data_IF_236756302723
#
_entry.id   IF_236756302723
#
_cell.length_a   1.000
_cell.length_b   1.000
_cell.length_c   1.000
_cell.angle_alpha   90.00
_cell.angle_beta   90.00
_cell.angle_gamma   90.00
#
_symmetry.space_group_name_H-M   'P 1'
#
loop_
_entity.id
_entity.type
_entity.pdbx_description
1 polymer ?
#
# COMPACT_ATOMS: atom_id res chain seq x y z
N UNK A 1 18.01 -21.20 -5.67
CA UNK A 1 16.69 -22.01 -5.03
C UNK A 1 16.97 -21.18 -3.95
N UNK A 2 15.63 -19.73 -3.89
CA UNK A 2 15.86 -19.10 -2.34
C UNK A 2 14.92 -19.72 -1.14
N UNK A 3 15.82 -20.26 0.17
CA UNK A 3 14.98 -20.93 1.06
C UNK A 3 13.41 -19.93 0.98
N UNK A 4 12.26 -21.29 1.47
CA UNK A 4 10.42 -21.39 1.49
C UNK A 4 10.40 -20.24 2.50
N UNK A 5 11.33 -20.12 4.02
CA UNK A 5 11.43 -18.91 5.07
C UNK A 5 11.43 -17.93 4.46
N UNK A 6 12.86 -17.56 3.44
CA UNK A 6 13.52 -16.16 3.14
C UNK A 6 12.84 -16.08 2.09
N UNK A 7 11.74 -16.62 0.84
CA UNK A 7 10.82 -16.15 0.51
C UNK A 7 9.36 -15.35 0.89
N UNK A 8 8.91 -16.05 2.07
CA UNK A 8 7.78 -15.52 2.67
C UNK A 8 8.23 -14.14 3.29
N UNK A 9 9.68 -13.98 3.84
CA UNK A 9 10.25 -12.85 4.30
C UNK A 9 10.57 -11.66 3.07
N UNK A 10 10.81 -12.25 2.09
CA UNK A 10 10.61 -10.99 0.84
C UNK A 10 9.18 -10.56 0.53
N UNK A 11 8.73 -11.70 0.90
CA UNK A 11 7.00 -11.12 0.43
C UNK A 11 6.65 -10.45 1.10
N UNK A 12 6.40 -10.43 2.40
CA UNK A 12 6.04 -9.70 3.77
C UNK A 12 6.70 -8.13 4.11
N UNK A 13 7.76 -8.42 3.45
CA UNK A 13 8.76 -7.41 2.99
C UNK A 13 7.67 -5.87 1.87
N UNK A 14 7.66 -7.13 0.69
CA UNK A 14 6.90 -6.20 -0.20
C UNK A 14 5.40 -5.31 0.42
N UNK A 15 4.74 -6.71 1.10
CA UNK A 15 3.48 -6.26 1.43
C UNK A 15 3.63 -4.73 2.25
N UNK A 16 4.44 -4.74 3.79
CA UNK A 16 4.80 -3.69 4.38
C UNK A 16 5.00 -2.69 3.61
N UNK A 17 6.37 -2.66 2.54
CA UNK A 17 6.34 -1.44 1.98
C UNK A 17 5.30 -0.70 0.87
N UNK A 18 4.50 -1.83 0.29
CA UNK A 18 3.29 -0.91 -0.38
C UNK A 18 2.65 -0.39 0.09
N UNK A 19 2.09 -1.10 1.51
CA UNK A 19 1.59 -0.08 2.71
C UNK A 19 1.56 1.25 2.89
N UNK A 20 2.66 1.32 3.33
CA UNK A 20 3.50 2.76 3.50
C UNK A 20 3.82 3.28 2.45
N UNK A 21 3.91 3.39 1.39
CA UNK A 21 4.05 3.90 -0.12
C UNK A 21 2.66 4.46 0.16
N UNK A 22 1.29 3.91 0.06
CA UNK A 22 0.20 3.81 0.43
C UNK A 22 0.16 5.41 1.62
N UNK A 23 0.30 4.85 2.66
CA UNK A 23 0.25 6.05 3.34
C UNK A 23 1.00 7.29 3.38
N UNK A 24 2.05 7.18 2.27
CA UNK A 24 3.12 8.67 2.38
C UNK A 24 1.97 9.10 0.81
N UNK A 25 1.48 8.82 -0.18
CA UNK A 25 0.82 9.51 -1.38
C UNK A 25 -0.27 9.78 -0.39
N UNK A 26 -1.13 8.80 0.49
CA UNK A 26 -2.79 9.86 1.19
C UNK A 26 -1.89 10.87 1.82
N UNK A 27 -0.72 11.44 2.39
CA UNK A 27 -0.44 12.43 3.16
C UNK A 27 -0.42 13.09 2.04
N UNK A 28 0.58 12.99 1.12
CA UNK A 28 0.59 14.05 0.03
C UNK A 28 -0.56 14.47 -0.74
N UNK A 29 -1.56 13.96 -0.87
CA UNK A 29 -2.91 14.00 -1.31
C UNK A 29 -3.68 15.20 -0.44
N UNK A 30 -3.63 14.95 0.60
CA UNK A 30 -4.06 15.57 1.78
C UNK A 30 -3.64 17.19 1.87
N UNK A 31 -2.51 17.58 1.71
CA UNK A 31 -1.07 18.44 1.63
C UNK A 31 -1.38 18.88 0.26
N UNK A 32 -0.94 18.35 -1.32
CA UNK A 32 -1.98 19.11 -1.81
C UNK A 32 -2.99 19.69 -1.93
N UNK A 33 -3.81 18.85 -1.76
CA UNK A 33 -5.72 19.58 -1.52
C UNK A 33 -5.82 20.78 -0.75
N UNK A 34 -5.23 20.39 0.57
CA UNK A 34 -4.80 22.21 1.34
C UNK A 34 -4.19 23.16 0.98
N UNK A 35 -2.93 22.68 -0.02
CA UNK A 35 -2.48 23.92 -1.15
C UNK A 35 -3.82 24.28 -1.83
N UNK A 36 -4.35 23.97 -2.65
CA UNK A 36 -5.08 24.11 -3.94
C UNK A 36 -6.38 25.05 -3.01
N UNK A 37 -6.42 25.20 -1.36
CA UNK A 37 -8.02 25.41 -0.50
C UNK A 37 -6.96 27.01 -0.38
N UNK A 38 -5.73 26.84 -0.24
CA UNK A 38 -5.10 28.02 0.64
C UNK A 38 -4.76 29.17 -0.55
N UNK A 39 -4.98 28.80 -1.91
CA UNK A 39 -4.21 29.48 -3.22
C UNK A 39 -5.00 30.92 -3.42
N UNK A 40 -4.13 31.95 -3.44
CA UNK A 40 -4.86 33.26 -3.69
C UNK A 40 -4.79 33.55 -5.03
N UNK A 41 -5.25 34.38 -6.03
CA UNK A 41 -5.55 34.12 -7.06
C UNK A 41 -4.41 34.61 -7.96
N UNK A 42 -2.81 35.25 -7.17
CA UNK A 42 -1.78 34.86 -7.88
C UNK A 42 -1.07 33.65 -8.12
N UNK A 43 -1.35 31.92 -7.20
CA UNK A 43 -1.04 31.35 -7.31
C UNK A 43 -1.40 30.74 -8.33
N UNK A 44 -0.10 29.45 -9.23
CA UNK A 44 -0.77 28.62 -10.42
C UNK A 44 -1.48 27.43 -9.75
N UNK A 45 -2.81 27.66 -9.41
CA UNK A 45 -4.00 26.56 -8.62
C UNK A 45 -3.67 25.01 -9.95
N UNK A 46 -3.68 26.05 -11.69
CA UNK A 46 -4.08 24.80 -12.06
C UNK A 46 -2.38 23.68 -11.88
N UNK A 47 -1.21 24.06 -11.38
CA UNK A 47 -0.02 23.17 -11.37
C UNK A 47 -0.71 22.19 -10.29
N UNK A 48 -0.99 23.38 -9.12
CA UNK A 48 -1.52 22.11 -7.68
C UNK A 48 -2.36 20.94 -8.40
N UNK A 49 -3.70 21.51 -8.99
CA UNK A 49 -4.26 20.45 -9.64
C UNK A 49 -3.77 19.21 -10.55
N UNK A 50 -3.04 19.37 -11.29
CA UNK A 50 -2.33 18.49 -12.05
C UNK A 50 -1.21 17.70 -10.99
N UNK A 51 -0.60 18.37 -10.15
CA UNK A 51 -0.08 17.25 -9.36
C UNK A 51 -0.99 17.04 -8.15
N UNK A 52 -2.33 17.07 -7.49
CA UNK A 52 -3.12 16.27 -7.29
C UNK A 52 -3.63 15.48 -7.99
N UNK A 53 -3.93 15.52 -9.19
CA UNK A 53 -4.02 14.17 -10.39
C UNK A 53 -2.91 13.37 -10.87
N UNK A 54 -2.01 13.69 -10.25
CA UNK A 54 -0.51 12.49 -10.24
C UNK A 54 -0.52 12.13 -8.85
N UNK A 55 -0.83 12.43 -7.73
CA UNK A 55 -0.59 11.31 -6.64
C UNK A 55 -2.03 10.96 -6.07
N UNK A 56 -3.27 11.29 -6.55
CA UNK A 56 -4.87 10.66 -7.06
C UNK A 56 -4.43 9.18 -7.51
N UNK A 57 -3.26 9.24 -8.87
CA UNK A 57 -3.04 8.12 -9.40
C UNK A 57 -2.06 7.50 -9.01
N UNK A 58 -1.34 7.83 -8.40
CA UNK A 58 -0.04 7.15 -7.39
C UNK A 58 -1.15 6.13 -6.22
N UNK A 59 -1.51 7.02 -5.57
CA UNK A 59 -2.42 6.19 -4.09
C UNK A 59 -3.20 5.03 -5.11
N UNK A 60 -3.43 5.33 -6.55
CA UNK A 60 -4.79 3.94 -6.97
C UNK A 60 -3.68 3.20 -7.44
N UNK A 61 -2.66 3.73 -7.78
CA UNK A 61 -2.28 1.99 -8.35
C UNK A 61 -1.27 1.51 -6.78
N UNK A 62 -0.54 2.11 -6.01
CA UNK A 62 -0.55 1.60 -4.71
C UNK A 62 -1.08 0.38 -4.22
N UNK A 63 -2.38 1.00 -4.02
CA UNK A 63 -3.34 0.09 -3.60
C UNK A 63 -3.95 -1.34 -4.47
N UNK A 64 -3.64 -1.31 -5.91
CA UNK A 64 -3.67 -1.89 -7.09
C UNK A 64 -2.34 -3.44 -6.19
N UNK A 65 -0.80 -2.64 -6.47
CA UNK A 65 -0.17 -3.24 -6.00
C UNK A 65 -0.24 -4.09 -4.68
N UNK A 66 -0.80 -3.52 -3.81
CA UNK A 66 -1.19 -4.07 -2.03
C UNK A 66 -2.00 -5.29 -2.61
N UNK A 67 -3.05 -4.91 -3.44
CA UNK A 67 -3.65 -6.61 -3.40
C UNK A 67 -3.38 -7.61 -4.13
N UNK A 68 -2.43 -7.44 -5.23
CA UNK A 68 -1.74 -8.18 -5.61
C UNK A 68 -0.65 -8.60 -4.93
N UNK A 69 0.19 -7.90 -4.15
CA UNK A 69 1.17 -8.83 -2.98
C UNK A 69 0.37 -9.65 -1.75
N UNK A 70 -0.76 -9.28 -1.57
CA UNK A 70 -1.75 -9.70 -0.55
C UNK A 70 -2.01 -11.15 -1.55
N UNK A 71 -2.66 -11.27 -2.27
CA UNK A 71 -2.64 -12.54 -2.80
C UNK A 71 -1.89 -13.47 -3.35
N UNK A 72 -0.27 -12.85 -4.03
CA UNK A 72 0.81 -13.15 -3.82
C UNK A 72 1.71 -13.93 -2.36
N UNK A 73 1.25 -13.53 -1.08
CA UNK A 73 1.70 -13.65 -0.06
C UNK A 73 0.32 -15.15 0.32
N UNK A 74 -0.55 -14.45 0.42
CA UNK A 74 -1.86 -15.75 0.64
C UNK A 74 -1.40 -17.06 -0.40
N UNK A 75 -0.90 -17.02 -1.44
CA UNK A 75 -0.76 -18.08 -2.18
C UNK A 75 1.02 -18.60 -1.43
N UNK A 76 1.80 -17.77 -1.02
CA UNK A 76 2.57 -18.66 -0.59
C UNK A 76 2.58 -19.46 0.72
N UNK A 77 1.41 -18.55 1.49
CA UNK A 77 1.16 -19.24 2.80
C UNK A 77 0.64 -20.79 2.38
N UNK A 78 -0.59 -21.02 1.75
CA UNK A 78 -0.85 -21.89 1.34
C UNK A 78 0.02 -23.05 0.53
N UNK A 79 1.16 -22.94 0.12
CA UNK A 79 2.39 -23.40 -0.58
C UNK A 79 3.01 -24.07 0.42
N UNK A 80 3.76 -22.82 1.41
CA UNK A 80 4.14 -22.97 2.77
C UNK A 80 4.03 -23.51 4.02
N UNK A 81 2.28 -24.31 4.18
CA UNK A 81 2.24 -24.72 5.31
C UNK A 81 3.23 -25.36 6.29
N UNK A 82 3.64 -25.83 5.94
CA UNK A 82 5.13 -26.47 6.81
C UNK A 82 5.76 -25.53 7.73
N UNK A 83 5.67 -24.03 7.65
CA UNK A 83 5.97 -22.88 7.85
C UNK A 83 5.53 -22.37 9.11
N UNK A 84 3.71 -22.99 9.11
CA UNK A 84 3.14 -22.58 10.29
C UNK A 84 3.76 -22.33 11.63
N UNK A 85 3.53 -21.27 12.22
CA UNK A 85 4.18 -21.16 13.89
C UNK A 85 5.71 -20.93 13.63
N UNK A 86 6.00 -20.55 12.58
CA UNK A 86 7.21 -19.96 12.80
C UNK A 86 6.75 -18.24 13.18
N UNK A 87 8.09 -17.49 12.93
CA UNK A 87 8.17 -15.81 13.21
C UNK A 87 7.74 -15.79 11.84
N UNK A 88 8.26 -16.02 10.36
CA UNK A 88 8.13 -15.60 9.52
C UNK A 88 6.50 -15.33 9.14
N UNK A 89 5.60 -16.73 9.16
CA UNK A 89 4.67 -16.82 9.04
C UNK A 89 3.31 -16.08 9.80
N UNK A 90 3.76 -15.94 10.96
CA UNK A 90 2.93 -15.17 12.10
C UNK A 90 3.27 -13.70 11.32
N UNK A 91 4.66 -13.39 10.84
CA UNK A 91 4.65 -11.91 10.94
C UNK A 91 3.86 -11.76 9.66
N UNK A 92 3.59 -12.78 8.19
CA UNK A 92 2.83 -12.78 7.15
C UNK A 92 0.88 -12.94 7.51
N UNK A 93 0.61 -13.31 8.80
CA UNK A 93 -0.68 -13.26 8.79
C UNK A 93 -1.12 -11.98 9.96
N UNK A 94 -0.43 -11.56 10.84
CA UNK A 94 -0.68 -9.84 11.08
C UNK A 94 -0.28 -9.07 10.02
N UNK A 95 0.99 -9.23 9.09
CA UNK A 95 0.48 -8.26 7.53
C UNK A 95 -0.44 -8.61 6.78
N UNK A 96 -1.01 -9.67 6.96
CA UNK A 96 -2.56 -9.75 5.66
C UNK A 96 -3.73 -9.35 6.12
N UNK A 97 -3.50 -9.13 7.79
CA UNK A 97 -4.83 -8.84 8.36
C UNK A 97 -4.68 -6.91 7.90
N UNK A 98 -3.49 -6.54 8.58
CA UNK A 98 -3.12 -5.15 8.17
C UNK A 98 -3.63 -4.98 6.75
N UNK A 99 -3.49 -5.22 6.19
CA UNK A 99 -3.25 -5.11 4.52
C UNK A 99 -4.43 -5.12 3.80
N UNK A 100 -5.68 -6.07 4.53
CA UNK A 100 -6.57 -5.93 4.21
C UNK A 100 -7.65 -4.89 4.77
N UNK A 101 -6.73 -4.83 6.07
CA UNK A 101 -7.78 -3.12 6.27
C UNK A 101 -7.58 -2.26 6.02
N UNK A 102 -6.37 -1.81 5.13
CA UNK A 102 -6.07 -0.68 4.57
C UNK A 102 -6.91 -0.86 2.99
N UNK A 103 -7.03 -1.99 2.01
CA UNK A 103 -8.03 -2.12 1.01
C UNK A 103 -9.36 -1.66 1.70
N UNK A 104 -9.90 -1.78 2.96
CA UNK A 104 -11.26 -2.01 2.67
C UNK A 104 -11.77 -0.31 3.45
N UNK A 105 -10.18 0.54 3.83
CA UNK A 105 -10.31 1.56 3.93
C UNK A 105 -10.49 2.15 2.39
N UNK A 106 -9.38 1.75 1.11
CA UNK A 106 -9.68 2.30 0.42
C UNK A 106 -11.13 2.48 -0.10
N UNK A 107 -11.77 1.13 -0.47
CA UNK A 107 -13.32 0.83 -0.66
C UNK A 107 -14.65 2.07 -0.12
N UNK A 108 -14.05 2.84 1.00
CA UNK A 108 -14.97 3.79 1.26
C UNK A 108 -14.58 5.11 1.10
N UNK A 109 -13.71 5.37 0.40
CA UNK A 109 -13.09 6.53 -0.47
C UNK A 109 -13.53 6.86 -1.57
N UNK A 110 -14.13 6.31 -2.52
CA UNK A 110 -14.82 5.99 -3.62
C UNK A 110 -16.40 6.69 -3.77
#
# INVERSE_FOLDING_TARGET
MVAPSRQLEIQNGVVKRTMKDISAYQKEYAQVKEKIQQATQDQPVKQWQKVLEETERMVADSYKRLSEAVETLQKLQTQMETLRGTKEWEQSETLLQDAKQVLLQNAFQV
#
